data_IF_848093318208
#
_entry.id   IF_848093318208
#
_cell.length_a   1.000
_cell.length_b   1.000
_cell.length_c   1.000
_cell.angle_alpha   90.00
_cell.angle_beta   90.00
_cell.angle_gamma   90.00
#
_symmetry.space_group_name_H-M   'P 1'
#
loop_
_entity.id
_entity.type
_entity.pdbx_description
1 polymer ?
#
# COMPACT_ATOMS: atom_id res chain seq x y z
N UNK A 1 -24.50 -17.00 7.38
CA UNK A 1 -24.87 -17.29 6.15
C UNK A 1 -24.70 -15.70 5.37
N UNK A 2 -25.54 -15.02 5.64
CA UNK A 2 -25.57 -13.59 5.29
C UNK A 2 -24.17 -12.71 5.12
N UNK A 3 -23.52 -13.31 6.06
CA UNK A 3 -22.23 -12.24 6.97
C UNK A 3 -21.20 -12.86 5.65
N UNK A 4 -20.99 -13.96 5.37
CA UNK A 4 -20.08 -14.80 4.52
C UNK A 4 -20.21 -14.38 3.22
N UNK A 5 -21.33 -14.48 2.87
CA UNK A 5 -21.86 -13.64 1.29
C UNK A 5 -21.43 -12.33 1.21
N UNK A 6 -21.45 -11.72 2.06
CA UNK A 6 -20.93 -10.08 2.05
C UNK A 6 -19.42 -9.76 1.76
N UNK A 7 -18.86 -10.56 2.70
CA UNK A 7 -17.36 -11.48 2.40
C UNK A 7 -16.96 -11.46 1.61
N UNK A 8 -17.63 -11.89 0.73
CA UNK A 8 -17.73 -12.54 -0.37
C UNK A 8 -17.53 -11.35 -1.39
N UNK A 9 -18.73 -10.48 -1.57
CA UNK A 9 -19.33 -9.22 -2.11
C UNK A 9 -18.35 -8.26 -2.34
N UNK A 10 -18.15 -7.55 -1.04
CA UNK A 10 -17.46 -6.66 -0.79
C UNK A 10 -15.94 -6.41 -1.76
N UNK A 11 -15.14 -7.50 -1.64
CA UNK A 11 -13.71 -7.39 -2.50
C UNK A 11 -14.24 -6.89 -3.90
N UNK A 12 -15.63 -7.28 -4.42
CA UNK A 12 -15.86 -7.02 -6.05
C UNK A 12 -16.29 -5.72 -5.70
N UNK A 13 -17.07 -5.04 -5.00
CA UNK A 13 -17.52 -3.46 -4.89
C UNK A 13 -16.34 -2.85 -4.99
N UNK A 14 -15.66 -2.92 -4.26
CA UNK A 14 -14.65 -1.97 -4.05
C UNK A 14 -13.07 -2.28 -4.97
N UNK A 15 -13.22 -3.33 -5.41
CA UNK A 15 -12.48 -3.40 -7.14
C UNK A 15 -12.51 -3.42 -7.88
N UNK A 16 -14.00 -3.04 -8.12
CA UNK A 16 -14.47 -2.56 -9.63
C UNK A 16 -14.78 -1.02 -9.40
N UNK A 17 -14.80 -0.62 -8.04
CA UNK A 17 -14.87 0.47 -8.05
C UNK A 17 -14.45 1.65 -7.83
N UNK A 18 -12.64 0.68 -7.00
CA UNK A 18 -11.19 1.34 -7.50
C UNK A 18 -10.95 1.51 -9.33
N UNK A 19 -11.30 2.20 -10.37
CA UNK A 19 -11.25 2.41 -11.41
C UNK A 19 -9.38 1.91 -11.83
N UNK A 20 -8.93 1.14 -12.68
CA UNK A 20 -7.75 1.17 -13.32
C UNK A 20 -6.97 0.43 -12.35
N UNK A 21 -5.43 0.66 -12.26
CA UNK A 21 -4.35 -0.12 -11.39
C UNK A 21 -4.59 -0.25 -9.87
N UNK A 22 -5.38 1.05 -9.26
CA UNK A 22 -6.00 0.38 -7.96
C UNK A 22 -6.32 -1.06 -7.73
N UNK A 23 -7.10 -1.26 -8.80
CA UNK A 23 -7.51 -2.57 -7.81
C UNK A 23 -5.90 -3.25 -7.27
N UNK A 24 -5.19 -3.30 -7.82
CA UNK A 24 -3.96 -4.11 -7.59
C UNK A 24 -3.52 -4.17 -6.41
N UNK A 25 -3.39 -2.43 -5.66
CA UNK A 25 -3.57 -2.34 -4.23
C UNK A 25 -4.78 -2.98 -2.95
N UNK A 26 -5.34 -2.67 -3.48
CA UNK A 26 -6.73 -3.15 -2.90
C UNK A 26 -7.21 -4.99 -2.83
N UNK A 27 -6.42 -5.64 -3.47
CA UNK A 27 -6.84 -6.37 -3.41
C UNK A 27 -5.57 -6.91 -2.59
N UNK A 28 -4.33 -7.02 -2.77
CA UNK A 28 -3.07 -7.23 -2.08
C UNK A 28 -3.06 -6.69 -0.84
N UNK A 29 -4.02 -5.31 -0.39
CA UNK A 29 -4.59 -5.60 1.08
C UNK A 29 -5.31 -5.71 1.74
N UNK A 30 -6.65 -6.25 0.46
CA UNK A 30 -7.42 -7.70 1.56
C UNK A 30 -6.69 -9.08 2.08
N UNK A 31 -5.73 -9.68 0.58
CA UNK A 31 -4.97 -10.75 0.98
C UNK A 31 -4.27 -10.60 2.21
N UNK A 32 -3.73 -9.58 2.32
CA UNK A 32 -2.79 -9.37 3.50
C UNK A 32 -3.95 -9.28 4.98
N UNK A 33 -4.82 -9.18 4.63
CA UNK A 33 -5.85 -8.97 5.97
C UNK A 33 -6.34 -9.96 6.02
N UNK A 34 -6.78 -11.16 5.19
CA UNK A 34 -7.48 -12.14 5.40
C UNK A 34 -6.54 -13.22 5.93
N UNK A 35 -4.94 -13.08 5.30
CA UNK A 35 -3.66 -13.81 5.84
C UNK A 35 -3.61 -13.31 7.01
N UNK A 36 -3.67 -12.30 7.15
CA UNK A 36 -3.39 -11.86 8.74
C UNK A 36 -4.48 -12.25 9.97
N UNK A 37 -6.23 -12.49 9.45
CA UNK A 37 -6.91 -13.51 10.11
C UNK A 37 -6.78 -14.33 10.39
N UNK A 38 -6.36 -15.22 9.26
CA UNK A 38 -6.11 -16.95 9.46
C UNK A 38 -5.38 -17.12 10.14
N UNK A 39 -4.24 -16.58 10.23
CA UNK A 39 -2.99 -16.81 11.06
C UNK A 39 -3.48 -16.15 12.63
N UNK A 40 -4.30 -14.98 12.92
CA UNK A 40 -4.77 -14.87 14.15
C UNK A 40 -5.64 -15.73 14.70
N UNK A 41 -6.71 -16.48 13.87
CA UNK A 41 -7.64 -17.27 14.27
C UNK A 41 -6.70 -18.55 14.62
N UNK A 42 -5.92 -18.85 14.06
CA UNK A 42 -5.35 -20.49 14.22
C UNK A 42 -4.37 -19.96 15.40
N UNK A 43 -3.53 -19.08 15.53
CA UNK A 43 -3.45 -19.27 16.75
C UNK A 43 -4.04 -19.07 18.08
N UNK A 44 -5.30 -18.53 17.91
CA UNK A 44 -6.43 -18.28 19.15
C UNK A 44 -7.42 -19.40 19.40
N UNK A 45 -7.17 -20.66 18.00
CA UNK A 45 -8.22 -21.54 18.00
C UNK A 45 -7.51 -22.87 19.13
N UNK A 46 -8.19 -23.49 19.62
CA UNK A 46 -8.38 -24.73 20.94
C UNK A 46 -7.60 -25.52 20.01
N UNK A 47 -8.08 -25.87 18.43
CA UNK A 47 -8.15 -27.28 17.76
C UNK A 47 -7.03 -27.20 16.79
N UNK A 48 -6.26 -25.70 16.99
CA UNK A 48 -4.92 -25.24 16.09
C UNK A 48 -5.37 -25.55 14.56
N UNK A 49 -6.66 -25.29 13.83
CA UNK A 49 -6.99 -25.94 12.54
C UNK A 49 -6.76 -24.40 12.25
N UNK A 50 -6.45 -24.40 10.79
CA UNK A 50 -6.84 -23.22 9.82
C UNK A 50 -7.86 -23.54 9.08
N UNK A 51 -8.56 -21.73 9.43
CA UNK A 51 -10.18 -21.23 8.66
C UNK A 51 -9.89 -21.36 7.31
N UNK A 52 -10.38 -22.62 6.27
CA UNK A 52 -10.58 -22.62 4.89
C UNK A 52 -11.11 -21.19 4.29
N UNK A 53 -12.19 -21.15 4.89
CA UNK A 53 -12.99 -19.53 4.25
C UNK A 53 -12.12 -17.94 4.50
N UNK A 54 -10.81 -17.87 4.95
CA UNK A 54 -9.99 -17.02 4.52
C UNK A 54 -9.40 -17.16 3.00
N UNK A 55 -8.76 -18.37 3.07
CA UNK A 55 -8.55 -18.58 1.32
C UNK A 55 -9.40 -18.98 0.47
N UNK A 56 -10.97 -19.06 0.52
CA UNK A 56 -11.90 -18.60 -0.41
C UNK A 56 -12.42 -17.18 -0.48
N UNK A 57 -12.00 -16.12 1.01
CA UNK A 57 -12.03 -14.73 0.94
C UNK A 57 -10.80 -14.69 -0.34
N UNK A 58 -10.13 -14.94 -0.09
CA UNK A 58 -8.68 -14.66 -0.82
C UNK A 58 -8.68 -14.68 -2.34
N UNK A 59 -9.43 -16.27 -2.57
CA UNK A 59 -9.67 -16.12 -4.13
C UNK A 59 -10.72 -15.59 -4.36
N UNK A 60 -11.88 -15.49 -3.64
CA UNK A 60 -12.60 -13.78 -4.11
C UNK A 60 -11.89 -12.42 -4.51
N UNK A 61 -10.82 -11.96 -3.33
CA UNK A 61 -10.09 -11.19 -3.76
C UNK A 61 -9.46 -11.32 -5.46
N UNK A 62 -8.46 -12.23 -5.45
CA UNK A 62 -7.63 -12.04 -6.83
C UNK A 62 -8.28 -12.49 -7.65
N UNK A 63 -9.61 -13.23 -7.62
CA UNK A 63 -10.34 -13.14 -9.58
C UNK A 63 -10.53 -12.01 -9.69
N UNK A 64 -11.02 -10.74 -9.20
CA UNK A 64 -11.14 -9.70 -10.33
C UNK A 64 -9.65 -8.50 -11.08
N UNK A 65 -8.96 -9.03 -9.94
CA UNK A 65 -7.69 -8.96 -10.12
C UNK A 65 -6.91 -8.86 -11.16
N UNK A 66 -7.15 -11.03 -11.36
CA UNK A 66 -6.46 -11.77 -12.46
C UNK A 66 -7.55 -11.50 -13.85
N UNK A 67 -8.51 -11.05 -13.52
CA UNK A 67 -9.80 -10.53 -14.76
C UNK A 67 -9.20 -9.26 -14.84
N UNK A 68 -8.95 -8.25 -14.47
CA UNK A 68 -8.05 -6.97 -14.59
C UNK A 68 -7.01 -6.87 -15.14
N UNK A 69 -5.70 -7.92 -15.04
CA UNK A 69 -4.57 -7.90 -15.44
C UNK A 69 -4.89 -8.98 -17.19
N UNK A 70 -5.65 -9.64 -16.87
CA UNK A 70 -5.76 -10.56 -18.31
C UNK A 70 -6.44 -9.27 -19.34
N UNK A 71 -7.52 -8.19 -19.53
CA UNK A 71 -7.91 -7.74 -19.84
C UNK A 71 -7.11 -6.83 -19.99
N UNK A 72 -6.00 -5.92 -19.58
CA UNK A 72 -5.18 -4.87 -19.83
C UNK A 72 -3.98 -5.53 -20.73
N UNK A 73 -3.77 -6.49 -20.57
CA UNK A 73 -2.93 -7.50 -21.40
C UNK A 73 -3.12 -7.56 -22.62
N UNK A 74 -4.53 -7.39 -22.99
CA UNK A 74 -4.66 -6.99 -24.76
C UNK A 74 -5.10 -5.82 -25.33
N UNK A 75 -4.26 -4.77 -23.93
CA UNK A 75 -4.14 -2.82 -24.36
C UNK A 75 -2.81 -3.36 -25.15
N UNK A 76 -2.66 -2.58 -26.37
CA UNK A 76 -1.06 -1.79 -26.27
C UNK A 76 -1.38 -0.59 -25.43
N UNK A 77 -0.02 -1.09 -24.83
CA UNK A 77 0.43 0.22 -23.89
C UNK A 77 2.17 0.57 -24.27
N UNK A 78 2.30 1.44 -25.21
CA UNK A 78 3.27 1.75 -25.57
C UNK A 78 3.23 3.26 -24.42
N UNK A 79 4.21 3.37 -23.17
CA UNK A 79 4.43 4.49 -22.84
C UNK A 79 5.95 5.30 -22.99
N UNK A 80 5.34 6.14 -23.55
CA UNK A 80 6.58 7.20 -24.00
C UNK A 80 7.19 7.45 -23.18
N UNK A 81 8.57 7.09 -23.74
CA UNK A 81 9.97 7.26 -22.23
C UNK A 81 9.97 5.99 -21.75
N UNK A 82 9.08 5.26 -21.81
CA UNK A 82 10.00 4.06 -20.78
C UNK A 82 10.81 3.45 -21.38
N UNK A 83 12.38 2.49 -20.57
CA UNK A 83 13.53 2.30 -21.10
C UNK A 83 13.49 0.85 -21.67
N UNK A 84 12.36 -0.03 -21.57
CA UNK A 84 12.00 -1.17 -22.43
C UNK A 84 12.62 -2.22 -21.02
N UNK A 85 13.28 -1.60 -20.47
CA UNK A 85 14.00 -2.86 -18.95
C UNK A 85 13.54 -3.71 -18.35
N UNK A 86 13.75 -4.78 -17.74
CA UNK A 86 12.88 -5.68 -16.65
C UNK A 86 13.24 -4.83 -15.13
N UNK A 87 12.31 -5.00 -14.12
CA UNK A 87 13.04 -4.78 -12.62
C UNK A 87 13.98 -5.16 -12.49
N UNK A 88 13.96 -6.51 -12.89
CA UNK A 88 15.64 -7.28 -12.82
C UNK A 88 16.47 -6.87 -13.28
N UNK A 89 16.64 -6.19 -14.12
CA UNK A 89 17.92 -5.82 -15.22
C UNK A 89 17.97 -4.22 -14.22
N UNK A 90 17.01 -3.50 -13.91
CA UNK A 90 17.58 -2.42 -13.05
C UNK A 90 17.74 -2.46 -11.28
N UNK A 91 17.32 -3.14 -10.67
CA UNK A 91 17.89 -3.60 -9.51
C UNK A 91 19.28 -4.03 -9.83
N UNK A 92 19.76 -4.90 -10.74
CA UNK A 92 21.17 -5.14 -10.57
C UNK A 92 22.19 -3.83 -11.09
N UNK A 93 21.50 -2.93 -11.95
CA UNK A 93 22.21 -2.14 -12.57
C UNK A 93 22.23 -0.27 -11.34
N UNK A 94 20.93 -0.72 -10.72
CA UNK A 94 20.77 0.44 -9.70
C UNK A 94 19.45 -0.44 -8.01
N UNK A 95 20.56 -0.79 -7.87
CA UNK A 95 20.13 -1.87 -6.66
C UNK A 95 19.63 -0.79 -5.26
N UNK A 96 19.73 0.55 -5.44
CA UNK A 96 19.30 1.32 -4.36
C UNK A 96 17.84 2.11 -4.97
N UNK A 97 17.23 2.20 -6.45
CA UNK A 97 16.64 3.20 -6.38
C UNK A 97 14.97 2.68 -6.31
N UNK A 98 14.73 1.22 -5.92
CA UNK A 98 13.47 1.03 -5.26
C UNK A 98 13.24 1.73 -3.63
N UNK A 99 14.39 2.17 -3.15
CA UNK A 99 14.38 2.47 -1.96
C UNK A 99 14.39 4.21 -1.66
N UNK A 100 15.15 4.91 -3.15
CA UNK A 100 15.11 6.15 -3.35
C UNK A 100 13.65 6.58 -3.50
N UNK A 101 13.02 5.66 -4.52
CA UNK A 101 11.53 6.48 -5.27
C UNK A 101 10.96 6.39 -4.11
N UNK A 102 10.89 4.84 -3.51
CA UNK A 102 9.91 4.81 -2.01
C UNK A 102 9.72 5.92 -1.08
N UNK A 103 11.35 6.48 -0.82
CA UNK A 103 11.26 7.30 0.36
C UNK A 103 10.93 9.04 -0.70
N UNK A 104 11.10 9.26 -1.84
CA UNK A 104 10.40 10.15 -2.28
C UNK A 104 8.45 9.83 -2.36
N UNK A 105 8.26 8.62 -2.71
CA UNK A 105 7.25 8.55 -2.38
C UNK A 105 6.42 8.86 -1.08
N UNK A 106 6.66 8.30 -0.34
CA UNK A 106 6.28 8.67 1.35
C UNK A 106 6.55 9.97 1.93
N UNK A 107 7.90 10.71 1.43
CA UNK A 107 7.98 12.39 1.42
C UNK A 107 6.91 13.23 1.13
N UNK A 108 6.27 12.94 -0.31
CA UNK A 108 5.37 13.29 -0.89
C UNK A 108 3.91 13.57 0.22
N UNK A 109 4.06 12.76 1.06
CA UNK A 109 2.69 12.99 1.75
C UNK A 109 2.65 13.50 2.60
N UNK A 110 3.51 14.52 2.91
CA UNK A 110 3.91 15.58 3.89
C UNK A 110 3.61 16.80 3.62
N UNK A 111 4.29 17.15 2.44
CA UNK A 111 4.42 18.44 1.86
C UNK A 111 3.31 18.18 0.63
N UNK A 112 3.28 17.52 -0.08
CA UNK A 112 3.01 17.01 -1.20
C UNK A 112 4.04 16.83 -2.59
N UNK A 113 4.05 16.26 -3.60
CA UNK A 113 4.56 16.30 -4.67
C UNK A 113 5.29 17.26 -5.26
N UNK A 114 4.13 17.88 -6.30
CA UNK A 114 4.63 18.92 -6.52
C UNK A 114 5.11 20.29 -5.94
N UNK A 115 5.10 20.36 -5.15
CA UNK A 115 5.83 21.19 -3.58
C UNK A 115 7.20 21.22 -3.58
N UNK A 116 7.17 19.59 -3.00
CA UNK A 116 8.88 19.08 -3.25
C UNK A 116 9.69 19.06 -4.24
N UNK A 117 9.39 18.63 -5.48
CA UNK A 117 9.94 19.16 -6.35
C UNK A 117 10.55 20.49 -6.88
N UNK A 118 9.29 21.36 -6.59
CA UNK A 118 9.73 23.10 -6.88
C UNK A 118 10.74 23.28 -5.59
N UNK A 119 10.72 22.72 -4.26
CA UNK A 119 11.52 22.77 -2.96
C UNK A 119 13.36 22.86 -3.62
N UNK A 120 12.95 21.32 -4.74
CA UNK A 120 14.51 20.74 -4.86
C UNK A 120 14.73 21.61 -6.16
N UNK A 121 14.21 21.97 -7.01
CA UNK A 121 14.45 23.07 -8.34
C UNK A 121 15.08 24.09 -7.93
N UNK A 122 14.64 24.77 -7.26
CA UNK A 122 15.19 26.17 -6.87
C UNK A 122 16.03 26.02 -5.82
N UNK A 123 16.30 24.93 -5.18
CA UNK A 123 17.58 24.90 -4.18
C UNK A 123 17.13 24.83 -2.99
N UNK A 124 15.92 25.18 -2.34
CA UNK A 124 15.50 25.18 -1.04
C UNK A 124 15.72 23.77 -0.48
N UNK A 125 15.72 22.58 -1.22
CA UNK A 125 15.84 21.36 -0.37
C UNK A 125 16.67 20.38 -0.83
N UNK A 126 17.04 19.98 -0.30
CA UNK A 126 18.15 18.66 -1.08
C UNK A 126 17.37 17.51 -1.43
N UNK A 127 17.85 16.34 -2.47
CA UNK A 127 17.43 15.09 -2.01
C UNK A 127 17.42 14.21 -0.89
N UNK A 128 18.53 14.33 -0.18
CA UNK A 128 19.00 13.90 0.95
C UNK A 128 17.67 14.37 2.52
N UNK A 129 17.30 15.65 2.35
CA UNK A 129 16.36 15.82 2.81
C UNK A 129 15.24 15.36 2.60
N UNK A 130 14.79 15.25 1.09
CA UNK A 130 13.82 14.51 1.24
C UNK A 130 13.57 12.92 1.25
N UNK A 131 14.25 12.60 1.18
CA UNK A 131 14.92 10.96 1.61
C UNK A 131 14.43 11.07 3.41
N UNK A 132 15.12 11.93 4.03
CA UNK A 132 14.91 12.09 5.55
C UNK A 132 13.84 12.25 5.40
N UNK A 133 12.50 12.76 5.06
CA UNK A 133 11.37 13.05 5.49
C UNK A 133 10.57 12.00 4.66
N UNK A 134 10.84 11.16 3.94
CA UNK A 134 10.31 10.15 3.69
C UNK A 134 10.42 8.94 4.30
N UNK A 135 12.03 8.51 4.97
CA UNK A 135 12.20 8.08 6.04
C UNK A 135 10.97 8.39 7.46
N UNK A 136 10.99 9.55 7.75
CA UNK A 136 10.41 9.84 8.80
C UNK A 136 8.71 9.61 8.92
N UNK A 137 8.17 9.85 7.51
CA UNK A 137 6.74 8.80 7.31
C UNK A 137 7.15 7.34 7.44
N UNK A 138 7.98 6.79 6.75
CA UNK A 138 7.90 5.28 6.89
C UNK A 138 8.25 5.09 8.44
N UNK A 139 8.70 5.60 9.16
CA UNK A 139 9.43 5.42 10.68
C UNK A 139 7.62 5.05 11.58
N UNK A 140 6.62 6.53 10.92
CA UNK A 140 5.40 6.80 11.30
C UNK A 140 4.38 5.30 11.21
N UNK A 141 4.66 4.89 9.65
CA UNK A 141 3.69 3.63 9.69
C UNK A 141 4.69 2.38 10.19
N UNK A 142 6.03 2.34 10.87
CA UNK A 142 6.09 1.37 10.77
C UNK A 142 5.98 1.18 12.44
N UNK A 143 5.87 2.27 13.58
CA UNK A 143 5.14 2.66 14.59
C UNK A 143 3.86 2.05 14.97
N UNK A 144 3.05 2.92 13.85
CA UNK A 144 1.70 2.81 14.02
C UNK A 144 1.41 1.17 13.62
N UNK A 145 1.94 0.42 12.97
CA UNK A 145 2.28 -0.79 12.86
C UNK A 145 2.21 -1.60 14.13
N UNK A 146 3.20 -1.50 15.01
CA UNK A 146 3.84 -1.87 16.14
C UNK A 146 2.90 -1.65 17.05
N UNK A 147 2.53 0.02 17.42
CA UNK A 147 1.60 0.06 18.49
C UNK A 147 0.54 -0.84 17.91
N UNK A 148 -0.04 -0.98 16.73
CA UNK A 148 -1.79 -1.82 16.82
C UNK A 148 -1.10 -3.61 17.05
N UNK A 149 0.17 -3.74 16.62
CA UNK A 149 0.50 -5.14 17.41
C UNK A 149 0.71 -5.68 18.78
N UNK A 150 1.26 -4.65 19.58
CA UNK A 150 1.72 -4.52 20.80
C UNK A 150 0.29 -4.33 21.49
N UNK A 151 -0.47 -3.59 21.04
CA UNK A 151 -1.83 -2.50 22.49
C UNK A 151 -2.89 -3.65 21.54
N UNK A 152 -2.57 -4.62 20.73
CA UNK A 152 -3.23 -5.45 20.27
C UNK A 152 -4.73 -5.13 19.94
N UNK A 153 -4.87 -3.81 19.39
CA UNK A 153 -5.95 -2.76 18.95
C UNK A 153 -6.90 -3.43 17.68
N UNK A 154 -6.31 -4.46 16.96
CA UNK A 154 -6.54 -4.93 16.57
C UNK A 154 -8.01 -5.86 16.43
N UNK A 155 -7.99 -6.49 17.82
CA UNK A 155 -8.96 -7.36 18.94
C UNK A 155 -9.73 -6.41 19.11
N UNK A 156 -9.90 -5.14 18.44
CA UNK A 156 -11.38 -3.97 18.76
C UNK A 156 -11.72 -3.24 17.31
N UNK A 157 -10.54 -3.74 16.55
CA UNK A 157 -10.85 -3.00 15.34
C UNK A 157 -9.49 -3.16 14.21
N UNK A 158 -10.07 -3.70 13.04
CA UNK A 158 -8.90 -3.87 12.31
C UNK A 158 -8.60 -2.28 11.26
N UNK A 159 -9.68 -1.37 11.17
CA UNK A 159 -9.92 -0.54 10.21
C UNK A 159 -8.56 0.13 10.14
N UNK A 160 -7.49 0.51 11.67
CA UNK A 160 -6.47 1.28 11.05
C UNK A 160 -5.62 0.90 10.29
N UNK A 161 -5.45 -0.35 10.39
CA UNK A 161 -4.37 -1.49 10.30
C UNK A 161 -4.62 -2.10 8.59
N UNK A 162 -5.70 -2.07 7.76
CA UNK A 162 -6.47 -2.05 6.67
C UNK A 162 -5.77 -0.28 6.08
N UNK A 163 -5.99 0.76 6.74
CA UNK A 163 -5.24 1.67 5.84
C UNK A 163 -4.52 1.71 5.89
N UNK A 164 -3.21 1.52 7.04
CA UNK A 164 -2.02 1.54 6.76
C UNK A 164 -1.54 0.29 5.51
N UNK A 165 -2.07 -0.68 5.62
CA UNK A 165 -1.79 -1.54 4.57
C UNK A 165 -2.07 -1.12 3.29
N UNK A 166 -3.48 -0.60 3.34
CA UNK A 166 -4.11 0.43 1.84
C UNK A 166 -2.72 1.43 1.21
N UNK A 167 -2.34 2.29 2.54
CA UNK A 167 -2.07 3.74 1.82
C UNK A 167 -0.24 2.88 1.59
N UNK A 168 0.09 2.06 2.50
CA UNK A 168 1.75 1.28 1.98
C UNK A 168 1.66 0.60 0.72
N UNK A 169 0.51 -0.13 0.38
CA UNK A 169 0.64 -0.98 -0.90
C UNK A 169 0.23 0.13 -1.91
N UNK A 170 -0.31 0.91 -1.99
CA UNK A 170 -0.24 1.87 -2.64
C UNK A 170 0.85 2.51 -3.21
N UNK A 171 1.78 2.86 -2.39
CA UNK A 171 3.29 3.35 -2.57
C UNK A 171 4.25 2.27 -3.34
N UNK A 172 3.74 0.92 -2.75
CA UNK A 172 4.30 0.16 -3.86
C UNK A 172 3.83 -0.15 -5.18
N UNK A 173 2.40 -0.05 -5.00
CA UNK A 173 1.76 -0.30 -6.59
C UNK A 173 2.13 0.68 -7.63
N UNK A 174 2.49 2.20 -7.01
CA UNK A 174 3.33 3.56 -7.98
C UNK A 174 4.68 3.27 -8.10
N UNK A 175 5.24 2.33 -7.49
CA UNK A 175 6.92 2.20 -7.51
C UNK A 175 6.79 0.53 -9.14
N UNK A 176 5.86 0.48 -9.07
CA UNK A 176 5.79 -1.40 -10.00
C UNK A 176 4.99 -0.49 -11.12
N UNK A 177 4.57 0.03 -10.93
CA UNK A 177 4.02 0.70 -12.30
C UNK A 177 4.85 1.84 -13.12
N UNK A 178 5.82 2.11 -12.72
CA UNK A 178 6.36 3.85 -12.84
C UNK A 178 7.90 3.24 -12.49
N UNK A 179 8.37 1.92 -12.15
CA UNK A 179 10.09 1.48 -12.25
C UNK A 179 10.52 1.70 -13.79
N UNK A 180 9.58 1.64 -14.73
CA UNK A 180 9.85 1.31 -16.18
C UNK A 180 10.44 2.87 -16.73
N UNK A 181 10.58 3.78 -16.16
CA UNK A 181 11.16 5.14 -17.02
C UNK A 181 12.36 5.36 -15.80
N UNK A 182 12.88 5.17 -14.77
CA UNK A 182 13.91 5.00 -14.63
C UNK A 182 14.19 6.16 -14.19
N UNK A 183 12.87 7.07 -13.21
CA UNK A 183 12.74 8.25 -12.84
C UNK A 183 12.21 8.27 -11.11
N UNK A 184 13.29 9.12 -10.30
CA UNK A 184 12.39 8.73 -8.99
C UNK A 184 11.75 10.06 -8.73
N UNK A 185 11.59 10.74 -9.95
CA UNK A 185 10.82 11.99 -9.59
C UNK A 185 9.23 11.67 -9.74
N UNK A 186 8.88 10.89 -10.73
CA UNK A 186 8.01 9.86 -11.10
C UNK A 186 6.99 9.53 -9.67
N UNK A 187 7.39 8.64 -8.14
CA UNK A 187 7.33 9.30 -7.03
C UNK A 187 6.14 10.11 -6.88
N UNK A 188 6.43 11.34 -7.09
CA UNK A 188 5.48 12.96 -6.86
C UNK A 188 4.09 12.84 -7.32
N UNK A 189 4.13 12.21 -8.12
CA UNK A 189 2.82 12.67 -8.71
C UNK A 189 1.32 13.27 -8.08
N UNK A 190 0.93 14.17 -8.10
CA UNK A 190 0.13 14.61 -7.26
C UNK A 190 -1.79 13.90 -7.16
N UNK A 191 -1.55 13.09 -8.47
CA UNK A 191 -2.52 12.28 -9.05
C UNK A 191 -3.03 11.11 -8.06
N UNK A 192 -1.72 10.90 -7.15
CA UNK A 192 -1.26 9.43 -6.16
C UNK A 192 -1.62 9.77 -4.63
N UNK A 193 -2.24 11.44 -4.28
CA UNK A 193 -1.88 11.58 -3.18
C UNK A 193 -2.90 11.49 -2.27
N UNK A 194 -4.25 11.10 -2.86
CA UNK A 194 -5.47 11.38 -2.31
C UNK A 194 -5.10 9.34 -1.56
N UNK A 195 -4.42 8.30 -2.74
CA UNK A 195 -4.83 7.23 -2.09
C UNK A 195 -3.07 6.93 -0.88
N UNK A 196 -2.32 7.93 -1.06
CA UNK A 196 -1.10 7.84 -0.20
C UNK A 196 -1.52 8.00 1.14
N UNK A 197 -2.88 9.44 1.40
CA UNK A 197 -3.03 10.15 2.69
C UNK A 197 -4.22 9.07 3.32
N UNK A 198 -4.98 7.68 2.76
CA UNK A 198 -5.37 7.10 3.10
C UNK A 198 -4.33 6.05 4.53
N UNK A 199 -2.93 5.91 4.38
CA UNK A 199 -2.28 5.22 4.65
C UNK A 199 -2.14 6.50 6.31
N UNK A 200 -2.11 8.01 5.98
CA UNK A 200 -1.64 9.07 6.99
C UNK A 200 -3.00 9.07 8.06
N UNK A 201 -4.28 8.38 7.49
CA UNK A 201 -5.24 8.32 7.99
C UNK A 201 -5.43 6.92 8.96
N UNK A 202 -4.69 6.06 9.05
CA UNK A 202 -4.63 4.86 9.67
C UNK A 202 -3.49 5.19 10.29
N UNK A 203 -2.47 6.09 10.48
CA UNK A 203 -1.17 6.43 11.87
C UNK A 203 -2.45 6.83 12.90
N UNK A 204 -3.04 7.93 12.29
CA UNK A 204 -3.54 8.98 12.72
C UNK A 204 -4.76 8.34 14.02
N UNK A 205 -5.56 7.58 13.25
CA UNK A 205 -6.21 6.68 14.70
C UNK A 205 -6.04 5.41 14.81
N UNK A 206 -4.34 5.29 15.14
CA UNK A 206 -3.50 4.03 15.28
C UNK A 206 -3.37 4.76 17.16
N UNK A 207 -3.23 5.67 16.78
CA UNK A 207 -2.50 6.56 17.60
C UNK A 207 -3.83 7.31 18.48
N UNK A 208 -4.70 7.57 17.91
CA UNK A 208 -6.02 8.25 18.70
C UNK A 208 -6.92 6.82 19.84
N UNK A 209 -6.29 5.90 18.83
CA UNK A 209 -7.36 4.41 20.01
C UNK A 209 -5.89 3.71 20.59
N UNK A 210 -4.86 4.06 21.05
CA UNK A 210 -3.54 4.24 21.76
C UNK A 210 -3.49 5.02 22.68
N UNK A 211 -3.44 6.07 22.53
CA UNK A 211 -3.60 7.12 23.83
C UNK A 211 -4.59 6.58 24.81
N UNK A 212 -5.45 6.52 25.05
CA UNK A 212 -5.94 6.48 25.68
C UNK A 212 -6.10 4.85 26.60
N UNK A 213 -4.99 4.13 26.04
CA UNK A 213 -5.04 2.75 26.48
C UNK A 213 -3.19 3.08 27.60
N UNK A 214 -2.29 3.69 26.82
CA UNK A 214 -1.06 4.27 27.62
C UNK A 214 -0.84 4.86 28.56
N UNK A 215 -2.11 6.08 28.71
CA UNK A 215 -2.66 6.93 29.79
C UNK A 215 -2.76 6.20 30.79
#
# INVERSE_FOLDING_TARGET
>A
THDRLKLCILPWLVILGAAGPYCASYAATLLLSYGFCMVRDHYRRADGKWDRRYVLYGLCALLPLLLYMLSNSFAVNEHAGATGRSLGQILADHPSFPVRFLLKSFAGILVGGEELQALVENGTLTNLGVYLLGLFVVLGYLLALWLNLKLRLYEKTLFPMLLLASGGMNHVLIFLSRYIFEKEDYAWSSRYALQFQVGVLGIVLTFALAVPIIS
#
